data_IF_930234797616
#
_entry.id   IF_930234797616
#
_cell.length_a   1.000
_cell.length_b   1.000
_cell.length_c   1.000
_cell.angle_alpha   90.00
_cell.angle_beta   90.00
_cell.angle_gamma   90.00
#
_symmetry.space_group_name_H-M   'P 1'
#
loop_
_entity.id
_entity.type
_entity.pdbx_description
1 polymer ?
#
# COMPACT_ATOMS: atom_id res chain seq x y z
N UNK A 1 21.12 0.70 -3.74
CA UNK A 1 20.76 1.83 -2.92
C UNK A 1 21.90 2.81 -2.89
N UNK A 2 21.87 4.25 -3.70
CA UNK A 2 22.87 4.88 -3.42
C UNK A 2 22.90 5.49 -2.20
N UNK A 3 23.90 5.54 -0.81
CA UNK A 3 22.91 6.23 -0.33
C UNK A 3 23.82 7.62 0.09
N UNK A 4 24.48 7.98 -0.92
CA UNK A 4 24.44 10.22 -1.58
C UNK A 4 23.38 10.45 -1.33
N UNK A 5 22.16 9.97 -1.82
CA UNK A 5 20.84 10.63 -2.43
C UNK A 5 20.12 10.67 -0.69
N UNK A 6 20.55 10.43 0.33
CA UNK A 6 20.05 10.15 1.81
C UNK A 6 20.07 11.35 2.15
N UNK A 7 19.28 12.26 3.24
CA UNK A 7 19.43 13.60 3.94
C UNK A 7 18.36 13.93 5.22
N UNK A 8 19.26 14.30 6.23
CA UNK A 8 17.93 14.40 7.23
C UNK A 8 18.50 12.83 8.29
N UNK A 9 19.80 12.57 8.07
CA UNK A 9 20.32 11.30 8.81
C UNK A 9 19.52 10.18 8.37
N UNK A 10 19.32 9.46 6.94
CA UNK A 10 18.31 9.09 5.88
C UNK A 10 17.18 8.78 6.35
N UNK A 11 16.16 9.41 6.61
CA UNK A 11 15.25 9.91 6.99
C UNK A 11 14.76 10.52 5.47
N UNK A 12 14.97 11.52 4.71
CA UNK A 12 14.75 11.90 3.66
C UNK A 12 15.54 11.70 2.68
N UNK A 13 14.89 11.45 0.72
CA UNK A 13 15.91 11.41 -0.25
C UNK A 13 15.40 12.31 -0.99
N UNK A 14 16.28 12.86 -1.78
CA UNK A 14 16.48 13.76 -2.78
C UNK A 14 15.60 14.05 -3.73
N UNK A 15 15.68 12.26 -4.81
CA UNK A 15 14.38 12.69 -5.28
C UNK A 15 13.37 12.10 -5.08
N UNK A 16 12.47 11.41 -3.44
CA UNK A 16 11.54 10.92 -3.55
C UNK A 16 10.81 11.58 -2.38
N UNK A 17 11.62 12.36 -1.80
CA UNK A 17 11.33 13.48 -0.60
C UNK A 17 11.14 13.68 0.69
N UNK A 18 11.01 14.63 1.64
CA UNK A 18 11.13 14.12 2.97
C UNK A 18 10.60 13.26 3.74
N UNK A 19 11.40 12.90 5.09
CA UNK A 19 10.38 12.22 5.89
C UNK A 19 10.15 10.81 5.44
N UNK A 20 10.83 10.29 4.12
CA UNK A 20 10.03 9.12 3.81
C UNK A 20 10.30 7.90 4.82
N UNK A 21 11.67 7.95 5.46
CA UNK A 21 11.92 7.12 6.76
C UNK A 21 11.74 7.30 7.78
N UNK A 22 10.33 8.22 8.26
CA UNK A 22 10.53 8.75 9.89
C UNK A 22 11.38 8.27 10.70
N UNK A 23 10.66 6.66 11.10
CA UNK A 23 11.48 5.89 12.42
C UNK A 23 12.55 5.20 11.42
N UNK A 24 13.43 5.14 10.57
CA UNK A 24 15.08 4.58 10.64
C UNK A 24 15.78 5.62 10.16
N UNK A 25 16.59 5.60 10.72
CA UNK A 25 18.00 6.06 9.96
C UNK A 25 18.61 4.98 8.80
N UNK A 26 18.27 5.27 7.26
CA UNK A 26 19.16 4.42 6.62
C UNK A 26 20.74 4.70 6.45
N UNK A 27 21.11 5.38 7.14
CA UNK A 27 22.90 5.54 6.96
C UNK A 27 23.09 4.76 8.25
N UNK A 28 22.60 4.07 9.22
CA UNK A 28 23.08 3.11 9.98
C UNK A 28 23.46 1.49 8.86
N UNK A 29 24.15 1.15 8.76
CA UNK A 29 24.69 -0.10 8.17
C UNK A 29 23.29 -1.31 8.53
N UNK A 30 22.95 -1.66 9.77
CA UNK A 30 21.90 -2.57 10.22
C UNK A 30 20.49 -2.36 9.19
N UNK A 31 20.27 -0.88 9.31
CA UNK A 31 18.88 -0.67 8.95
C UNK A 31 18.94 -0.63 7.74
N UNK A 32 20.21 0.33 6.73
CA UNK A 32 20.47 0.00 5.52
C UNK A 32 20.28 -1.66 5.10
N UNK A 33 21.02 -2.80 5.72
CA UNK A 33 20.89 -3.95 5.24
C UNK A 33 19.75 -4.33 5.54
N UNK A 34 18.94 -4.21 6.37
CA UNK A 34 17.72 -4.61 6.46
C UNK A 34 16.74 -4.18 5.02
N UNK A 35 16.45 -2.63 4.59
CA UNK A 35 16.20 -2.45 4.01
C UNK A 35 16.44 -3.16 2.27
N UNK A 36 17.59 -2.88 2.16
CA UNK A 36 17.91 -3.88 1.17
C UNK A 36 17.45 -5.14 0.84
N UNK A 37 17.46 -5.59 2.03
CA UNK A 37 17.20 -7.69 2.59
C UNK A 37 15.05 -7.14 1.75
N UNK A 38 14.60 -6.41 2.16
CA UNK A 38 13.27 -6.39 2.03
C UNK A 38 13.22 -5.65 0.53
N UNK A 39 14.28 -5.11 -0.13
CA UNK A 39 13.64 -4.79 -1.65
C UNK A 39 13.94 -6.04 -2.34
N UNK A 40 14.97 -6.65 -2.47
CA UNK A 40 15.24 -7.64 -2.97
C UNK A 40 14.29 -8.95 -2.59
N UNK A 41 13.84 -9.04 -1.72
CA UNK A 41 12.47 -9.86 -1.28
C UNK A 41 11.23 -9.37 -2.30
N UNK A 42 10.93 -8.05 -2.36
CA UNK A 42 10.26 -7.79 -3.10
C UNK A 42 10.52 -7.90 -4.65
N UNK A 43 11.24 -7.68 -5.18
CA UNK A 43 11.85 -8.01 -6.09
C UNK A 43 11.83 -9.44 -6.86
N UNK A 44 12.19 -10.43 -5.97
CA UNK A 44 12.01 -12.10 -6.07
C UNK A 44 11.08 -12.34 -5.73
N UNK A 45 9.44 -11.38 -4.99
CA UNK A 45 8.09 -12.14 -5.54
C UNK A 45 7.70 -11.36 -7.16
N UNK A 46 7.87 -9.97 -7.44
CA UNK A 46 7.75 -9.42 -8.27
C UNK A 46 7.72 -10.13 -9.75
N UNK A 47 9.25 -10.80 -10.27
CA UNK A 47 9.67 -11.75 -10.81
C UNK A 47 7.96 -13.23 -10.76
N UNK A 48 8.07 -13.94 -9.51
CA UNK A 48 7.25 -14.64 -10.05
C UNK A 48 6.08 -14.71 -11.05
N UNK A 49 5.54 -15.88 -11.08
CA UNK A 49 4.61 -15.84 -12.08
C UNK A 49 2.74 -15.45 -11.75
N UNK A 50 2.43 -15.92 -10.26
CA UNK A 50 1.52 -15.60 -9.20
C UNK A 50 0.83 -14.56 -9.62
N UNK A 51 -0.60 -14.43 -9.88
CA UNK A 51 -1.03 -12.89 -9.77
C UNK A 51 -1.21 -12.36 -7.95
N UNK A 52 -1.00 -11.06 -8.15
CA UNK A 52 -0.25 -10.17 -7.26
C UNK A 52 -1.04 -9.02 -6.95
N UNK A 53 -1.64 -8.99 -5.50
CA UNK A 53 -2.45 -7.80 -4.98
C UNK A 53 -1.72 -6.66 -4.30
N UNK A 54 -1.76 -5.54 -4.93
CA UNK A 54 -1.14 -4.37 -3.97
C UNK A 54 -1.71 -3.85 -3.68
N UNK A 55 -1.99 -3.35 -2.01
CA UNK A 55 -3.09 -3.01 -1.46
C UNK A 55 -2.35 -1.32 -1.15
N UNK A 56 -2.90 -0.73 -1.49
CA UNK A 56 -2.91 1.18 -1.09
C UNK A 56 -3.65 1.45 -0.70
N UNK A 57 -3.50 1.72 0.75
CA UNK A 57 -4.58 2.41 1.95
C UNK A 57 -4.45 3.78 1.84
N UNK A 58 -5.51 4.59 1.36
CA UNK A 58 -5.18 6.25 1.56
C UNK A 58 -6.21 6.46 3.15
N UNK A 59 -4.86 6.88 3.83
CA UNK A 59 -5.18 7.78 5.26
C UNK A 59 -5.81 9.00 4.74
N UNK A 60 -6.86 9.23 4.87
CA UNK A 60 -7.47 10.50 3.99
C UNK A 60 -7.95 10.65 5.84
N UNK A 61 -7.54 11.67 6.37
CA UNK A 61 -7.60 12.68 7.50
C UNK A 61 -7.93 14.01 7.47
N UNK A 62 -8.34 14.46 5.53
CA UNK A 62 -8.82 15.91 4.92
C UNK A 62 -9.91 15.65 3.77
N UNK A 63 -10.25 15.27 3.60
CA UNK A 63 -11.21 14.84 2.36
C UNK A 63 -10.65 15.55 1.20
N UNK A 64 -9.28 14.77 1.17
CA UNK A 64 -8.47 15.03 -0.01
C UNK A 64 -8.54 14.09 -0.48
N UNK A 65 -9.37 14.23 -2.23
CA UNK A 65 -9.35 13.23 -2.77
C UNK A 65 -8.30 12.54 -3.59
N UNK A 66 -8.06 11.40 -3.84
CA UNK A 66 -6.90 10.37 -4.31
C UNK A 66 -6.34 11.15 -5.33
N UNK A 67 -5.55 11.42 -5.65
CA UNK A 67 -4.33 11.32 -6.53
C UNK A 67 -4.65 10.41 -7.34
N UNK A 68 -5.48 9.91 -8.64
CA UNK A 68 -5.48 9.23 -9.87
C UNK A 68 -3.69 9.04 -10.54
N UNK A 69 -3.47 10.15 -10.35
CA UNK A 69 -2.55 10.37 -11.69
C UNK A 69 -1.54 9.27 -9.99
N UNK A 70 -1.09 9.65 -9.58
CA UNK A 70 0.11 8.89 -8.62
C UNK A 70 -0.51 7.28 -8.56
N UNK A 71 -1.65 6.86 -8.12
CA UNK A 71 -2.29 5.70 -9.09
C UNK A 71 -1.68 5.14 -10.21
N UNK A 72 -1.79 5.59 -11.14
CA UNK A 72 -1.64 5.59 -12.50
C UNK A 72 -0.14 5.58 -12.66
N UNK A 73 0.61 7.15 -11.91
CA UNK A 73 2.56 6.29 -11.90
C UNK A 73 2.69 4.99 -11.05
N UNK A 74 2.39 4.49 -10.18
CA UNK A 74 2.71 3.50 -9.03
C UNK A 74 2.18 2.05 -10.28
N UNK A 75 0.94 2.33 -10.85
CA UNK A 75 0.64 1.26 -12.01
C UNK A 75 1.41 0.96 -13.17
N UNK A 76 1.66 2.43 -13.55
CA UNK A 76 3.19 1.75 -14.83
C UNK A 76 4.37 1.23 -14.47
N UNK A 77 4.85 1.70 -13.21
CA UNK A 77 6.01 1.50 -12.71
C UNK A 77 6.61 0.00 -12.59
N UNK A 78 4.98 -0.49 -11.20
CA UNK A 78 4.92 -1.92 -11.45
C UNK A 78 4.58 -3.01 -12.53
N UNK A 79 4.51 -2.48 -13.67
CA UNK A 79 4.65 -3.13 -15.01
C UNK A 79 5.75 -3.19 -15.53
N UNK A 80 6.63 -2.56 -15.27
CA UNK A 80 8.22 -2.45 -15.86
C UNK A 80 8.65 -4.18 -14.96
N UNK A 81 8.34 -4.23 -13.87
CA UNK A 81 8.78 -5.87 -13.34
C UNK A 81 7.77 -6.97 -13.21
N UNK A 82 6.45 -6.21 -12.79
CA UNK A 82 5.58 -7.78 -13.31
C UNK A 82 4.22 -7.58 -14.04
N UNK A 83 3.96 -8.57 -14.64
CA UNK A 83 2.76 -8.42 -16.24
C UNK A 83 2.00 -9.09 -15.17
N UNK A 84 1.23 -10.05 -14.15
CA UNK A 84 0.45 -10.52 -13.60
C UNK A 84 -0.25 -9.98 -12.09
N UNK A 85 -0.72 -8.55 -12.32
CA UNK A 85 -1.37 -8.40 -10.60
C UNK A 85 -2.33 -7.24 -11.06
N UNK A 86 -3.02 -6.92 -9.90
CA UNK A 86 -3.82 -5.85 -9.13
C UNK A 86 -3.92 -4.80 -8.63
N UNK A 87 -4.11 -3.65 -8.43
CA UNK A 87 -3.75 -2.46 -6.99
C UNK A 87 -5.48 -2.33 -6.33
N UNK A 88 -5.80 -2.79 -5.32
CA UNK A 88 -6.63 -2.54 -4.47
C UNK A 88 -6.26 -0.92 -4.10
N UNK A 89 -7.00 -0.29 -4.24
CA UNK A 89 -7.18 1.57 -3.68
C UNK A 89 -8.06 1.60 -2.88
N UNK A 90 -7.91 1.71 -1.79
CA UNK A 90 -9.10 2.16 -0.43
C UNK A 90 -8.85 3.19 0.29
N UNK A 91 -9.95 3.63 -0.15
CA UNK A 91 -10.04 4.79 0.56
C UNK A 91 -11.06 5.19 1.64
N UNK A 92 -10.79 5.39 2.87
CA UNK A 92 -11.56 5.21 3.86
C UNK A 92 -12.32 6.60 4.19
N UNK A 93 -13.77 6.52 5.13
CA UNK A 93 -14.53 7.63 5.46
C UNK A 93 -15.31 7.36 6.59
N UNK A 94 -14.90 7.88 7.27
CA UNK A 94 -16.23 7.90 8.72
C UNK A 94 -17.30 8.04 8.81
N UNK A 95 -18.38 7.19 9.18
CA UNK A 95 -19.73 7.14 8.39
C UNK A 95 -20.31 6.79 9.64
N UNK A 96 -21.72 6.97 9.89
CA UNK A 96 -22.44 6.48 10.96
C UNK A 96 -23.18 4.64 11.04
N UNK A 97 -22.84 4.29 9.89
CA UNK A 97 -23.27 3.22 9.42
C UNK A 97 -21.86 2.29 8.17
N UNK A 98 -21.60 1.29 8.33
CA UNK A 98 -20.71 0.18 7.48
C UNK A 98 -21.21 0.09 6.09
N UNK A 99 -20.50 1.02 4.96
CA UNK A 99 -20.81 0.65 3.24
C UNK A 99 -19.87 0.45 2.72
N UNK A 100 -19.68 0.23 1.45
CA UNK A 100 -18.89 0.70 0.37
C UNK A 100 -19.33 0.71 -0.58
N UNK A 101 -18.56 1.14 -1.68
CA UNK A 101 -18.58 1.41 -3.24
C UNK A 101 -17.40 0.62 -3.66
N UNK A 102 -17.82 0.66 -5.17
CA UNK A 102 -16.81 -0.84 -5.24
C UNK A 102 -16.82 -0.08 -7.10
N UNK A 103 -15.89 0.36 -7.45
CA UNK A 103 -15.28 0.14 -8.64
C UNK A 103 -14.20 -0.27 -9.53
N UNK A 104 -13.91 -0.91 -10.96
CA UNK A 104 -12.56 -1.41 -11.51
C UNK A 104 -12.48 -0.93 -12.34
N UNK A 105 -11.52 -0.31 -12.58
CA UNK A 105 -10.41 0.66 -13.75
C UNK A 105 -9.18 -0.50 -14.46
N UNK A 106 -9.47 -0.95 -15.26
CA UNK A 106 -8.52 -1.99 -15.99
C UNK A 106 -8.28 -3.58 -14.63
N UNK A 107 -7.16 -3.31 -14.08
CA UNK A 107 -6.18 -3.48 -12.65
C UNK A 107 -6.33 -3.00 -11.53
N UNK A 108 -6.95 -1.81 -11.79
CA UNK A 108 -7.08 -1.07 -10.54
C UNK A 108 -8.68 -0.87 -9.90
N UNK A 109 -8.65 -1.42 -8.73
CA UNK A 109 -10.09 -1.90 -8.20
C UNK A 109 -9.96 -0.49 -7.39
N UNK A 110 -10.71 0.23 -6.96
CA UNK A 110 -11.10 1.48 -6.30
C UNK A 110 -11.96 0.85 -5.10
N UNK A 111 -11.97 1.13 -3.66
CA UNK A 111 -12.67 0.65 -2.75
C UNK A 111 -12.75 1.63 -1.68
N UNK A 112 -14.04 2.61 -2.10
CA UNK A 112 -14.34 3.30 -1.23
C UNK A 112 -15.09 2.77 0.05
N UNK A 113 -14.71 2.77 1.63
CA UNK A 113 -15.19 2.18 2.65
C UNK A 113 -15.13 3.24 3.44
N UNK A 114 -16.57 3.20 3.69
CA UNK A 114 -17.09 3.80 4.73
C UNK A 114 -17.23 2.99 6.06
N UNK A 115 -16.97 3.36 7.17
CA UNK A 115 -16.76 2.68 8.19
C UNK A 115 -17.10 3.27 10.39
N UNK A 116 -17.32 2.90 10.97
CA UNK A 116 -17.49 3.04 12.00
C UNK A 116 -16.45 4.36 12.50
N UNK A 117 -15.40 3.95 12.20
CA UNK A 117 -13.75 4.49 12.59
C UNK A 117 -12.89 4.72 11.74
N UNK A 118 -11.88 5.65 12.00
CA UNK A 118 -11.32 6.04 11.17
C UNK A 118 -9.68 4.54 10.95
N UNK A 119 -9.18 4.42 10.23
CA UNK A 119 -7.96 3.61 9.85
C UNK A 119 -6.78 4.85 10.37
N UNK A 120 -6.08 4.35 11.41
CA UNK A 120 -4.22 4.19 11.18
C UNK A 120 -3.16 4.80 9.83
N UNK A 121 -3.75 3.65 9.21
CA UNK A 121 -3.13 3.17 8.46
C UNK A 121 -2.78 1.94 8.38
N UNK A 122 -2.86 0.76 9.60
CA UNK A 122 -2.31 0.13 9.58
C UNK A 122 -4.03 -1.13 9.98
N UNK A 123 -4.46 -0.56 11.06
CA UNK A 123 -6.04 -1.10 11.82
C UNK A 123 -6.49 -0.13 11.98
N UNK A 124 -8.27 -0.40 11.59
CA UNK A 124 -9.36 0.66 12.45
C UNK A 124 -8.93 0.17 13.62
N UNK A 125 -9.22 1.78 14.62
CA UNK A 125 -9.84 1.82 15.91
C UNK A 125 -10.72 0.38 16.44
N UNK A 126 -11.96 0.97 15.50
CA UNK A 126 -13.16 -0.16 15.93
C UNK A 126 -12.82 -1.94 15.19
N UNK A 127 -12.78 -2.75 16.08
CA UNK A 127 -12.26 -3.84 15.00
C UNK A 127 -13.56 -4.62 14.54
N UNK A 128 -14.56 -4.22 14.42
CA UNK A 128 -16.15 -4.37 13.35
C UNK A 128 -15.36 -4.04 11.92
N UNK A 129 -14.98 -2.40 11.64
CA UNK A 129 -14.46 -2.04 10.38
C UNK A 129 -13.46 -2.83 10.30
N UNK A 130 -12.10 -3.74 10.78
CA UNK A 130 -11.63 -4.80 10.62
C UNK A 130 -12.39 -5.69 9.62
N UNK A 131 -13.30 -6.43 10.70
CA UNK A 131 -13.86 -7.25 10.01
C UNK A 131 -14.80 -7.12 8.55
N UNK A 132 -15.01 -6.13 8.17
CA UNK A 132 -15.85 -5.21 7.58
C UNK A 132 -15.04 -5.42 6.41
N UNK A 133 -13.88 -5.33 6.40
CA UNK A 133 -12.76 -4.56 5.36
C UNK A 133 -12.46 -6.18 4.78
N UNK A 134 -11.95 -7.39 5.55
CA UNK A 134 -11.38 -7.63 5.27
C UNK A 134 -12.58 -9.15 4.84
N UNK A 135 -13.71 -9.01 5.41
CA UNK A 135 -15.08 -9.81 4.29
C UNK A 135 -15.34 -8.86 2.85
N UNK A 136 -14.79 -8.25 2.60
CA UNK A 136 -14.80 -7.78 1.01
C UNK A 136 -13.61 -7.81 0.35
N UNK A 137 -12.35 -7.78 0.91
CA UNK A 137 -11.23 -8.34 0.29
C UNK A 137 -11.41 -9.67 -0.32
N UNK A 138 -12.20 -10.51 1.05
CA UNK A 138 -12.37 -12.04 0.44
C UNK A 138 -13.29 -12.33 -0.37
N UNK A 139 -14.51 -11.30 -0.33
CA UNK A 139 -15.59 -11.53 -1.28
C UNK A 139 -15.27 -11.52 -2.72
N UNK A 140 -14.21 -10.58 -3.02
CA UNK A 140 -13.68 -9.52 -4.34
C UNK A 140 -12.41 -10.61 -4.74
N UNK A 141 -11.67 -10.98 -3.41
CA UNK A 141 -10.23 -11.61 -4.30
C UNK A 141 -10.53 -13.30 -3.83
N UNK A 142 -9.50 -13.91 -4.88
CA UNK A 142 -9.54 -15.64 -4.50
C UNK A 142 -8.17 -15.41 -4.01
N UNK A 143 -8.08 -15.66 -2.59
CA UNK A 143 -6.61 -16.19 -2.16
C UNK A 143 -6.35 -17.60 -2.17
N UNK A 144 -4.99 -18.34 -2.70
CA UNK A 144 -4.57 -19.31 -2.56
C UNK A 144 -3.76 -19.50 -1.46
N UNK A 145 -4.06 -19.34 -0.34
CA UNK A 145 -3.29 -19.85 1.03
C UNK A 145 -2.28 -20.88 0.65
N UNK A 146 -1.24 -21.03 0.53
CA UNK A 146 -0.17 -22.09 0.52
C UNK A 146 0.49 -22.22 1.86
N UNK A 147 -0.19 -23.29 2.51
CA UNK A 147 0.64 -23.48 3.75
C UNK A 147 2.17 -23.35 3.54
N UNK A 148 2.98 -22.83 4.35
CA UNK A 148 4.04 -22.55 4.62
C UNK A 148 4.85 -23.60 5.27
#
# INVERSE_FOLDING_TARGET
MDKTYFEDNGKSHKKYGKNIFLHKNLLEPSIYEYYKKCINRLYTILKKRERKLFIVFNVNNENKDINVDSVLFLYNELKIYTSNFDILLITNYKSKQQNYKYNIYNNIHFLELFTLSLSNGLTFMNNLDNIFLDKIIFDKFKFEIKSL
#
